data_IF_676155113230
#
_entry.id   IF_676155113230
#
_cell.length_a   1.000
_cell.length_b   1.000
_cell.length_c   1.000
_cell.angle_alpha   90.00
_cell.angle_beta   90.00
_cell.angle_gamma   90.00
#
_symmetry.space_group_name_H-M   'P 1'
#
loop_
_entity.id
_entity.type
_entity.pdbx_description
1 polymer ?
#
# COMPACT_ATOMS: atom_id res chain seq x y z
N UNK A 1 -55.53 -8.06 9.82
CA UNK A 1 -54.70 -8.25 8.65
C UNK A 1 -54.00 -7.06 9.12
N UNK A 2 -52.50 -7.38 9.57
CA UNK A 2 -51.38 -6.39 9.83
C UNK A 2 -50.17 -6.40 8.80
N UNK A 3 -50.49 -5.58 8.29
CA UNK A 3 -48.81 -5.32 6.96
C UNK A 3 -47.33 -5.40 7.53
N UNK A 4 -46.98 -6.41 7.31
CA UNK A 4 -45.42 -6.97 7.46
C UNK A 4 -44.82 -5.82 6.29
N UNK A 5 -44.23 -4.75 7.00
CA UNK A 5 -43.54 -3.45 6.00
C UNK A 5 -41.88 -4.49 5.62
N UNK A 6 -41.90 -4.63 4.51
CA UNK A 6 -40.39 -5.16 4.09
C UNK A 6 -39.33 -4.19 4.40
N UNK A 7 -38.49 -4.82 5.21
CA UNK A 7 -37.31 -3.69 5.53
C UNK A 7 -36.57 -4.57 4.05
N UNK A 8 -36.02 -3.69 3.10
CA UNK A 8 -35.09 -3.81 2.31
C UNK A 8 -33.69 -3.49 3.09
N UNK A 9 -33.14 -4.48 3.31
CA UNK A 9 -31.82 -4.83 4.10
C UNK A 9 -30.70 -4.12 2.70
N UNK A 10 -30.88 -2.65 3.01
CA UNK A 10 -29.58 -2.26 2.09
C UNK A 10 -28.56 -3.13 2.28
N UNK A 11 -28.08 -3.70 1.01
CA UNK A 11 -26.42 -4.63 0.83
C UNK A 11 -25.35 -3.38 1.19
N UNK A 12 -24.76 -3.90 2.42
CA UNK A 12 -23.89 -2.79 2.75
C UNK A 12 -22.51 -3.56 2.05
N UNK A 13 -22.00 -3.00 0.94
CA UNK A 13 -21.18 -3.02 -0.07
C UNK A 13 -19.61 -3.42 0.29
N UNK A 14 -18.41 -3.99 0.63
CA UNK A 14 -17.51 -4.01 0.86
C UNK A 14 -16.48 -3.80 -0.09
N UNK A 15 -15.62 -3.08 0.27
CA UNK A 15 -14.52 -2.88 -0.66
C UNK A 15 -13.24 -2.84 -0.49
N UNK A 16 -11.91 -3.24 -1.04
CA UNK A 16 -10.97 -3.77 -0.61
C UNK A 16 -10.06 -3.34 -1.06
N UNK A 17 -8.89 -2.54 -0.21
CA UNK A 17 -7.71 -1.81 -0.31
C UNK A 17 -6.31 -2.66 0.06
N UNK A 18 -5.68 -2.91 -0.82
CA UNK A 18 -4.11 -3.72 -0.99
C UNK A 18 -2.96 -3.24 -1.14
N UNK A 19 -2.09 -2.70 -0.19
CA UNK A 19 -0.76 -2.61 -0.49
C UNK A 19 0.46 -3.63 -1.32
N UNK A 20 1.04 -4.01 -1.62
CA UNK A 20 1.95 -4.48 -2.30
C UNK A 20 3.28 -4.36 -3.19
N UNK A 21 4.22 -4.64 -2.18
CA UNK A 21 5.73 -4.44 -3.07
C UNK A 21 5.86 -5.59 -3.76
N UNK A 22 6.25 -5.39 -5.38
CA UNK A 22 6.42 -5.98 -5.63
C UNK A 22 8.00 -6.54 -6.25
N UNK A 23 8.51 -6.20 -6.01
CA UNK A 23 10.23 -6.58 -5.61
C UNK A 23 10.61 -6.40 -7.09
N UNK A 24 10.70 -5.17 -7.43
CA UNK A 24 11.52 -5.01 -9.19
C UNK A 24 10.75 -5.11 -10.34
N UNK A 25 9.40 -4.94 -10.45
CA UNK A 25 8.50 -5.32 -11.61
C UNK A 25 8.90 -4.86 -12.43
N UNK A 26 9.85 -4.63 -13.15
CA UNK A 26 10.96 -3.75 -13.78
C UNK A 26 10.49 -3.97 -15.48
N UNK A 27 10.84 -3.44 -16.57
CA UNK A 27 10.88 -3.67 -18.07
C UNK A 27 12.07 -4.09 -18.55
N UNK A 28 12.15 -4.97 -19.38
CA UNK A 28 13.30 -5.40 -19.73
C UNK A 28 14.68 -4.43 -20.12
N UNK A 29 14.34 -3.23 -20.29
CA UNK A 29 15.33 -2.43 -20.61
C UNK A 29 15.79 -1.54 -18.81
N UNK A 30 15.71 -2.19 -17.89
CA UNK A 30 16.11 -1.66 -16.54
C UNK A 30 17.11 -2.20 -16.43
N UNK A 31 18.53 -1.72 -16.88
CA UNK A 31 19.69 -2.37 -16.48
C UNK A 31 20.24 -2.22 -15.32
N UNK A 32 19.93 -1.90 -14.40
CA UNK A 32 20.53 -2.43 -12.76
C UNK A 32 19.93 -3.27 -11.86
N UNK A 33 19.30 -3.86 -12.19
CA UNK A 33 18.37 -4.46 -11.22
C UNK A 33 18.33 -6.02 -12.00
N UNK A 34 17.73 -6.68 -11.61
CA UNK A 34 17.36 -8.21 -12.31
C UNK A 34 16.01 -8.02 -12.76
N UNK A 35 15.52 -8.15 -14.13
CA UNK A 35 14.35 -8.06 -14.44
C UNK A 35 13.70 -9.08 -14.22
N UNK A 36 12.14 -9.15 -13.36
CA UNK A 36 11.50 -10.51 -13.09
C UNK A 36 11.36 -11.71 -14.02
N UNK A 37 11.48 -12.78 -13.42
CA UNK A 37 10.84 -13.57 -14.84
C UNK A 37 9.41 -13.66 -14.63
N UNK A 38 9.28 -14.20 -15.65
CA UNK A 38 7.73 -14.76 -16.49
C UNK A 38 7.06 -15.34 -15.08
N UNK A 39 7.90 -16.26 -14.30
CA UNK A 39 7.60 -17.43 -13.70
C UNK A 39 7.15 -16.40 -12.22
N UNK A 40 7.88 -15.31 -11.72
CA UNK A 40 7.89 -15.07 -10.43
C UNK A 40 6.75 -13.28 -11.37
N UNK A 41 6.38 -13.02 -12.19
CA UNK A 41 5.01 -11.89 -12.40
C UNK A 41 4.27 -12.87 -12.55
N UNK A 42 3.81 -14.41 -13.19
CA UNK A 42 2.88 -14.78 -12.80
C UNK A 42 2.47 -14.87 -11.32
N UNK A 43 3.35 -15.63 -10.18
CA UNK A 43 3.38 -15.92 -9.32
C UNK A 43 2.76 -14.38 -8.35
N UNK A 44 2.81 -13.13 -8.63
CA UNK A 44 2.66 -11.82 -8.44
C UNK A 44 1.17 -11.68 -8.66
N UNK A 45 0.93 -12.24 -10.01
CA UNK A 45 -0.80 -12.08 -10.31
C UNK A 45 -1.41 -12.78 -9.57
N UNK A 46 -0.96 -14.25 -9.12
CA UNK A 46 -1.33 -15.38 -8.21
C UNK A 46 -1.92 -14.46 -6.82
N UNK A 47 -1.18 -13.97 -6.49
CA UNK A 47 -1.15 -12.93 -5.11
C UNK A 47 -2.66 -12.25 -5.33
N UNK A 48 -2.15 -11.01 -6.26
CA UNK A 48 -2.91 -10.34 -6.36
C UNK A 48 -4.13 -11.15 -6.90
N UNK A 49 -4.54 -12.19 -7.54
CA UNK A 49 -5.92 -12.75 -7.97
C UNK A 49 -6.53 -13.49 -6.31
N UNK A 50 -5.72 -13.71 -5.67
CA UNK A 50 -6.20 -14.54 -4.78
C UNK A 50 -6.89 -13.47 -3.52
N UNK A 51 -6.24 -12.32 -3.54
CA UNK A 51 -6.68 -10.83 -2.52
C UNK A 51 -7.95 -10.61 -3.07
N UNK A 52 -8.10 -10.79 -4.72
CA UNK A 52 -9.29 -9.80 -5.17
C UNK A 52 -9.55 -8.08 -4.69
N UNK A 53 -8.71 -7.29 -5.09
CA UNK A 53 -8.21 -6.18 -4.61
C UNK A 53 -9.22 -5.24 -5.15
N UNK A 54 -9.84 -4.49 -4.79
CA UNK A 54 -10.87 -3.17 -5.84
C UNK A 54 -9.53 -1.79 -5.87
N UNK A 55 -8.74 -1.66 -4.96
CA UNK A 55 -8.01 -0.80 -5.10
C UNK A 55 -6.23 -1.66 -4.98
N UNK A 56 -5.40 -1.49 -5.54
CA UNK A 56 -4.14 -1.73 -5.54
C UNK A 56 -3.27 -1.27 -5.80
N UNK A 57 -2.60 -0.77 -4.69
CA UNK A 57 -1.54 -0.17 -4.49
C UNK A 57 -0.08 -0.78 -4.65
N UNK A 58 0.65 0.00 -5.30
CA UNK A 58 2.28 -1.00 -5.88
C UNK A 58 3.14 -0.17 -5.35
N UNK A 59 4.51 -1.39 -4.94
CA UNK A 59 6.12 -0.56 -4.79
C UNK A 59 6.62 -1.47 -5.52
N UNK A 60 7.53 -0.78 -6.00
CA UNK A 60 8.53 -1.29 -7.02
C UNK A 60 8.17 -1.50 -8.51
N UNK A 61 7.14 -1.25 -8.91
CA UNK A 61 6.99 -0.84 -10.41
C UNK A 61 7.79 -0.08 -11.10
N UNK A 62 8.07 -0.75 -12.25
CA UNK A 62 8.90 -0.25 -13.56
C UNK A 62 8.21 1.02 -13.90
N UNK A 63 7.84 0.86 -15.39
CA UNK A 63 7.75 2.15 -16.21
C UNK A 63 6.38 2.03 -16.07
N UNK A 64 5.55 3.02 -16.63
CA UNK A 64 4.39 2.83 -17.18
C UNK A 64 4.34 1.71 -17.82
N UNK A 65 4.70 1.03 -18.81
CA UNK A 65 4.87 -0.15 -19.47
C UNK A 65 4.87 -0.94 -19.14
N UNK A 66 5.34 -1.48 -18.18
CA UNK A 66 5.63 -2.44 -17.18
C UNK A 66 3.75 -2.55 -16.55
N UNK A 67 3.74 -1.55 -15.32
CA UNK A 67 2.35 -1.23 -15.40
C UNK A 67 1.14 -1.46 -16.07
N UNK A 68 1.14 -1.45 -17.72
CA UNK A 68 0.50 -1.47 -18.53
C UNK A 68 0.18 -3.24 -18.78
N UNK A 69 1.72 -3.90 -18.98
CA UNK A 69 1.95 -4.93 -18.91
C UNK A 69 1.09 -6.18 -17.52
N UNK A 70 1.42 -5.51 -16.40
CA UNK A 70 0.48 -6.29 -15.31
C UNK A 70 -0.68 -5.96 -15.57
N UNK A 71 -1.43 -4.63 -15.81
CA UNK A 71 -2.71 -4.46 -16.20
C UNK A 71 -3.51 -5.71 -17.17
N UNK A 72 -2.89 -5.37 -18.32
CA UNK A 72 -3.57 -6.48 -18.98
C UNK A 72 -3.25 -7.76 -18.77
N UNK A 73 -2.51 -7.97 -18.44
CA UNK A 73 -2.49 -9.52 -17.74
C UNK A 73 -3.39 -9.91 -16.66
N UNK A 74 -3.76 -9.41 -15.65
CA UNK A 74 -4.72 -9.18 -14.98
C UNK A 74 -5.87 -9.31 -15.42
N UNK A 75 -6.29 -8.58 -15.99
CA UNK A 75 -7.68 -8.26 -17.10
C UNK A 75 -7.99 -9.27 -18.48
N UNK A 76 -6.67 -10.17 -18.46
CA UNK A 76 -7.35 -11.40 -19.25
C UNK A 76 -7.32 -12.85 -18.03
N UNK A 77 -6.60 -12.09 -16.93
CA UNK A 77 -7.13 -13.37 -15.80
C UNK A 77 -8.38 -13.06 -15.43
N UNK A 78 -9.33 -12.15 -15.40
CA UNK A 78 -10.63 -12.08 -15.07
C UNK A 78 -10.47 -10.65 -13.83
N UNK A 79 -9.38 -10.13 -13.73
CA UNK A 79 -9.45 -8.79 -12.58
C UNK A 79 -9.70 -7.81 -13.35
N UNK A 80 -10.14 -7.29 -13.73
CA UNK A 80 -10.30 -5.72 -14.66
C UNK A 80 -10.33 -4.32 -13.50
N UNK A 81 -9.09 -3.28 -13.90
CA UNK A 81 -8.63 -2.31 -13.34
C UNK A 81 -9.08 -1.31 -15.07
N UNK A 82 -9.74 -0.32 -14.75
CA UNK A 82 -9.68 0.46 -15.67
C UNK A 82 -9.35 1.80 -15.11
N UNK A 83 -8.77 2.26 -14.27
CA UNK A 83 -8.54 2.89 -13.51
C UNK A 83 -7.12 3.13 -13.00
N UNK A 84 -6.07 3.57 -13.16
CA UNK A 84 -5.01 3.62 -12.67
C UNK A 84 -3.74 4.86 -12.68
N UNK A 85 -3.16 4.98 -11.80
CA UNK A 85 -1.96 6.24 -11.55
C UNK A 85 -0.48 5.42 -11.31
N UNK A 86 0.36 6.24 -11.83
CA UNK A 86 2.41 5.61 -11.68
C UNK A 86 2.63 7.23 -11.34
N UNK A 87 3.43 7.13 -10.36
CA UNK A 87 4.12 8.23 -9.99
C UNK A 87 5.79 7.86 -10.15
N UNK A 88 6.30 8.50 -10.67
CA UNK A 88 7.80 8.41 -10.65
C UNK A 88 8.45 9.44 -9.34
N UNK A 89 9.17 9.22 -8.74
CA UNK A 89 10.29 10.25 -8.32
C UNK A 89 11.59 10.17 -8.69
N UNK A 90 12.87 10.56 -7.76
CA UNK A 90 13.86 11.22 -8.96
C UNK A 90 14.71 9.40 -8.84
N UNK A 91 13.96 8.42 -8.44
CA UNK A 91 15.04 6.79 -8.84
C UNK A 91 14.08 6.81 -10.13
N UNK A 92 15.45 6.30 -10.96
CA UNK A 92 14.84 6.49 -12.58
C UNK A 92 13.94 4.83 -12.66
N UNK A 93 13.91 4.01 -11.76
CA UNK A 93 13.49 2.54 -12.23
C UNK A 93 12.45 1.80 -10.98
N UNK A 94 12.85 2.48 -10.20
CA UNK A 94 11.12 1.95 -9.26
C UNK A 94 10.14 3.11 -8.88
N UNK A 95 8.71 2.85 -8.88
CA UNK A 95 8.09 3.88 -8.57
C UNK A 95 6.85 3.34 -7.70
N UNK A 96 6.17 4.52 -7.67
CA UNK A 96 4.96 3.65 -7.11
C UNK A 96 3.62 3.68 -8.04
N UNK A 97 2.19 3.07 -7.93
CA UNK A 97 1.88 2.88 -8.81
C UNK A 97 -0.09 2.35 -8.04
N UNK A 98 -1.01 2.57 -8.70
CA UNK A 98 -2.14 2.37 -8.23
C UNK A 98 -3.14 1.56 -9.17
N UNK A 99 -3.84 0.54 -9.53
CA UNK A 99 -4.89 0.21 -10.06
C UNK A 99 -6.57 0.10 -9.20
N UNK A 100 -7.45 0.61 -9.89
CA UNK A 100 -8.42 0.44 -9.38
C UNK A 100 -9.56 0.27 -10.04
N UNK A 101 -10.70 -0.57 -10.10
CA UNK A 101 -12.26 -0.67 -10.25
C UNK A 101 -12.76 0.42 -10.47
N UNK A 102 -12.38 1.57 -9.33
CA UNK A 102 -13.14 2.70 -9.23
C UNK A 102 -12.62 4.29 -9.67
N UNK A 103 -13.20 4.70 -10.24
CA UNK A 103 -12.90 6.18 -10.99
C UNK A 103 -11.78 6.95 -9.97
N UNK A 104 -10.82 7.64 -10.11
CA UNK A 104 -10.56 8.99 -9.42
C UNK A 104 -11.29 10.21 -9.87
N UNK A 105 -11.85 11.07 -8.83
CA UNK A 105 -12.45 11.82 -9.13
C UNK A 105 -11.06 13.48 -8.84
N UNK A 106 -10.23 12.71 -8.23
CA UNK A 106 -9.05 13.67 -8.65
C UNK A 106 -7.70 13.30 -8.51
N UNK A 107 -6.41 13.70 -8.99
CA UNK A 107 -5.36 13.11 -8.76
C UNK A 107 -4.24 14.12 -8.72
N UNK A 108 -2.87 13.60 -7.38
CA UNK A 108 -2.11 14.93 -7.19
C UNK A 108 -0.77 14.15 -6.56
N UNK A 109 -0.12 13.49 -8.13
CA UNK A 109 1.19 12.91 -8.34
C UNK A 109 2.11 14.14 -7.87
N UNK A 110 2.67 13.64 -6.86
CA UNK A 110 3.94 14.14 -5.83
C UNK A 110 5.65 13.50 -6.59
N UNK A 111 6.00 13.90 -7.45
CA UNK A 111 6.82 13.71 -8.06
C UNK A 111 8.21 14.71 -7.97
N UNK A 112 7.96 15.57 -7.39
CA UNK A 112 9.45 16.81 -7.11
C UNK A 112 9.79 17.37 -5.58
N UNK A 113 8.94 16.49 -4.53
CA UNK A 113 9.21 16.89 -3.28
C UNK A 113 11.04 16.82 -2.97
N UNK A 114 11.40 17.72 -2.25
CA UNK A 114 12.23 17.63 -1.65
C UNK A 114 12.63 17.91 -0.34
N UNK A 115 13.66 17.48 -0.03
CA UNK A 115 13.94 18.43 1.53
C UNK A 115 15.38 18.56 1.40
N UNK A 116 15.87 19.43 2.78
CA UNK A 116 17.35 19.44 3.62
C UNK A 116 18.27 18.22 4.40
N UNK A 117 19.03 17.97 4.38
CA UNK A 117 19.71 17.25 5.23
C UNK A 117 21.08 17.45 5.09
N UNK A 118 21.87 18.03 5.88
CA UNK A 118 23.56 18.14 6.46
C UNK A 118 23.93 18.75 5.27
N UNK A 119 22.75 20.18 4.87
CA UNK A 119 23.71 21.16 3.78
C UNK A 119 23.25 20.69 2.64
N UNK A 120 22.81 19.66 2.07
CA UNK A 120 22.49 19.13 0.87
C UNK A 120 20.60 18.86 0.49
N UNK A 121 20.35 19.10 -0.68
CA UNK A 121 19.17 19.20 -1.18
C UNK A 121 18.96 18.02 -1.40
N UNK A 122 17.90 17.25 -1.14
CA UNK A 122 17.29 16.11 -1.25
C UNK A 122 16.15 15.69 -2.06
N UNK A 123 15.84 14.96 -3.07
CA UNK A 123 14.80 14.48 -3.61
C UNK A 123 13.77 13.97 -3.12
N UNK A 124 13.01 13.62 -2.48
CA UNK A 124 11.82 11.76 -2.79
C UNK A 124 12.13 10.96 -3.67
N UNK A 125 12.86 9.89 -3.29
CA UNK A 125 13.16 8.97 -4.62
C UNK A 125 11.75 8.41 -5.26
N UNK A 126 10.81 7.79 -5.20
CA UNK A 126 9.71 6.91 -5.25
C UNK A 126 8.58 8.16 -5.71
N UNK A 127 8.89 9.26 -5.06
CA UNK A 127 7.50 10.39 -4.79
C UNK A 127 6.25 9.52 -4.54
N UNK A 128 5.11 10.09 -4.21
CA UNK A 128 3.97 10.07 -3.37
C UNK A 128 2.97 9.55 -4.77
N UNK A 129 1.99 8.87 -4.70
CA UNK A 129 0.95 9.12 -5.36
C UNK A 129 -0.33 9.29 -4.20
N UNK A 130 -1.19 10.29 -4.93
CA UNK A 130 -2.12 10.59 -4.36
C UNK A 130 -3.67 10.32 -4.92
N UNK A 131 -4.66 9.92 -4.97
CA UNK A 131 -5.96 10.37 -5.42
C UNK A 131 -7.05 10.35 -4.51
N UNK A 132 -8.12 10.42 -5.10
CA UNK A 132 -9.75 10.58 -4.50
C UNK A 132 -10.54 9.78 -5.31
N UNK A 133 -10.83 8.49 -4.86
CA UNK A 133 -11.37 6.96 -5.06
C UNK A 133 -12.68 7.64 -4.63
N UNK A 134 -13.02 7.35 -5.87
CA UNK A 134 -14.97 7.41 -5.98
C UNK A 134 -15.51 5.87 -5.80
N UNK A 135 -15.82 5.40 -4.56
CA UNK A 135 -15.98 4.01 -4.46
C UNK A 135 -17.75 3.55 -5.24
N UNK A 136 -18.74 5.05 -4.93
CA UNK A 136 -20.26 5.21 -5.16
C UNK A 136 -20.28 6.63 -5.04
N UNK A 137 -21.42 7.36 -5.57
CA UNK A 137 -22.26 8.63 -5.63
C UNK A 137 -21.95 8.98 -3.89
N UNK A 138 -21.92 8.35 -3.19
CA UNK A 138 -22.06 8.97 -1.56
C UNK A 138 -20.69 8.33 -0.68
N UNK A 139 -19.98 7.88 -1.43
CA UNK A 139 -18.67 7.23 -0.78
C UNK A 139 -17.24 7.78 -1.93
N UNK A 140 -16.87 8.55 -0.86
CA UNK A 140 -14.96 8.75 -1.40
C UNK A 140 -14.07 8.51 -0.25
N UNK A 141 -12.75 8.20 -0.63
CA UNK A 141 -11.71 8.20 0.01
C UNK A 141 -10.77 8.80 -0.57
N UNK A 142 -9.84 9.71 0.04
CA UNK A 142 -8.59 9.81 -0.58
C UNK A 142 -7.23 8.78 0.00
N UNK A 143 -6.71 8.00 -1.34
CA UNK A 143 -5.91 6.79 -1.27
C UNK A 143 -4.14 7.86 -1.38
N UNK A 144 -3.40 7.69 -0.30
CA UNK A 144 -1.80 8.25 -0.38
C UNK A 144 -1.23 6.63 -0.20
N UNK A 145 -0.38 7.07 -1.35
CA UNK A 145 0.28 5.56 -1.58
C UNK A 145 2.45 6.76 -1.48
N UNK A 146 2.72 5.68 -0.68
CA UNK A 146 4.42 5.92 -0.04
C UNK A 146 5.05 4.67 -0.44
N UNK A 147 6.67 5.19 -0.77
CA UNK A 147 7.70 3.73 -0.55
C UNK A 147 9.00 4.43 -0.40
N UNK A 148 8.87 4.68 0.70
CA UNK A 148 10.22 5.45 1.50
C UNK A 148 11.65 4.65 1.20
N UNK A 149 12.29 5.49 1.62
CA UNK A 149 13.92 5.19 1.54
C UNK A 149 14.48 3.91 2.05
N UNK A 150 14.60 2.83 1.53
CA UNK A 150 15.13 1.89 2.16
C UNK A 150 15.98 1.62 2.90
N UNK A 151 16.48 0.57 3.79
CA UNK A 151 17.09 0.58 4.89
C UNK A 151 19.33 0.34 4.14
N UNK A 152 19.29 0.43 2.93
CA UNK A 152 20.19 0.06 2.22
C UNK A 152 21.14 1.43 2.11
N UNK A 153 22.50 0.95 2.49
CA UNK A 153 23.17 2.40 2.71
C UNK A 153 23.43 2.65 1.33
N UNK A 154 23.38 4.26 0.80
CA UNK A 154 23.85 4.96 0.11
C UNK A 154 24.88 5.97 0.25
N UNK A 155 25.54 5.99 -1.02
CA UNK A 155 26.67 7.28 -0.63
C UNK A 155 26.27 8.70 -0.58
N UNK A 156 25.26 8.89 -0.69
CA UNK A 156 24.22 10.23 -0.18
C UNK A 156 24.45 10.78 0.96
N UNK A 157 23.81 10.00 2.11
CA UNK A 157 23.81 10.18 3.18
C UNK A 157 23.32 8.70 4.38
N UNK A 158 23.14 8.97 5.67
CA UNK A 158 22.52 8.12 6.27
C UNK A 158 21.05 7.92 5.84
N UNK A 159 20.50 6.68 5.42
CA UNK A 159 19.81 6.15 5.13
C UNK A 159 18.40 6.28 6.10
N UNK A 160 18.35 5.96 7.39
CA UNK A 160 17.65 6.52 8.43
C UNK A 160 17.36 7.88 8.34
N UNK A 161 18.25 8.91 8.40
CA UNK A 161 17.73 9.86 8.38
C UNK A 161 17.05 10.49 6.82
N UNK A 162 17.52 9.81 5.55
CA UNK A 162 16.55 10.23 4.74
C UNK A 162 15.31 9.87 4.41
N UNK A 163 15.13 8.51 5.19
CA UNK A 163 13.96 7.93 5.05
C UNK A 163 13.29 8.84 6.19
N UNK A 164 13.91 9.32 7.62
CA UNK A 164 12.91 10.34 8.30
C UNK A 164 12.20 11.61 7.62
N UNK A 165 13.26 12.21 6.59
CA UNK A 165 12.65 13.35 6.16
C UNK A 165 11.67 13.15 4.82
N UNK A 166 11.63 11.68 4.10
CA UNK A 166 10.56 11.33 3.05
C UNK A 166 9.50 11.00 4.05
N UNK A 167 9.44 10.61 6.04
CA UNK A 167 8.17 10.59 6.07
C UNK A 167 7.58 11.95 6.80
N UNK A 168 8.84 12.99 7.18
CA UNK A 168 7.73 14.02 7.52
C UNK A 168 7.33 14.80 6.43
N UNK A 169 7.54 15.01 5.06
CA UNK A 169 6.85 15.03 4.36
C UNK A 169 5.95 14.36 3.72
N UNK A 170 5.54 13.22 3.82
CA UNK A 170 4.23 12.91 4.23
C UNK A 170 3.51 12.72 5.31
N UNK A 171 3.82 13.18 6.15
CA UNK A 171 2.95 13.92 7.41
C UNK A 171 2.59 14.72 6.67
N UNK A 172 3.19 15.85 6.14
CA UNK A 172 2.86 17.00 6.12
C UNK A 172 1.63 16.80 4.96
N UNK A 173 1.87 15.89 3.81
CA UNK A 173 0.50 15.87 3.33
C UNK A 173 -0.71 14.75 3.91
N UNK A 174 -0.38 14.25 4.85
CA UNK A 174 -1.52 13.44 5.33
C UNK A 174 -2.22 15.04 6.03
N UNK A 175 -1.69 15.77 7.17
CA UNK A 175 -1.77 17.04 7.81
C UNK A 175 -2.49 17.85 6.77
N UNK A 176 -2.29 17.93 5.85
CA UNK A 176 -2.82 19.36 5.14
C UNK A 176 -4.43 18.47 4.32
N UNK A 177 -4.94 17.65 5.27
CA UNK A 177 -6.45 16.89 4.53
C UNK A 177 -7.68 17.11 5.66
N UNK A 178 -7.27 17.20 7.14
CA UNK A 178 -8.07 17.14 8.14
C UNK A 178 -8.54 18.68 8.31
N UNK A 179 -7.09 19.20 7.93
CA UNK A 179 -7.99 20.62 8.47
C UNK A 179 -8.96 21.58 7.28
N UNK A 180 -9.29 20.68 6.41
CA UNK A 180 -10.43 21.23 5.74
C UNK A 180 -11.56 20.22 6.21
N UNK A 181 -11.81 18.89 6.61
CA UNK A 181 -13.11 18.25 6.66
C UNK A 181 -12.14 17.44 8.06
N UNK A 182 -12.75 17.30 9.27
CA UNK A 182 -12.64 16.28 10.05
C UNK A 182 -13.86 14.45 9.52
N UNK A 183 -14.21 14.44 8.62
CA UNK A 183 -15.05 13.47 8.32
C UNK A 183 -13.82 13.25 6.87
N UNK A 184 -12.84 14.01 6.41
CA UNK A 184 -12.29 13.36 5.87
C UNK A 184 -11.03 11.43 5.93
N UNK A 185 -11.97 10.41 4.97
CA UNK A 185 -11.79 9.21 4.81
C UNK A 185 -10.24 9.21 4.06
N UNK A 186 -9.41 9.24 4.78
CA UNK A 186 -8.06 8.65 4.40
C UNK A 186 -7.25 7.26 4.59
N UNK A 187 -6.82 6.91 3.25
CA UNK A 187 -5.98 5.94 3.54
C UNK A 187 -4.43 6.07 3.51
N UNK A 188 -3.51 5.87 4.53
CA UNK A 188 -2.38 6.09 3.65
C UNK A 188 -1.38 4.38 3.55
N UNK A 189 -0.74 4.23 2.98
CA UNK A 189 -0.07 3.01 2.95
C UNK A 189 0.81 2.75 2.05
N UNK A 190 1.58 1.56 2.13
CA UNK A 190 2.72 1.01 1.22
C UNK A 190 3.91 0.33 1.66
N UNK A 191 4.88 0.39 1.29
CA UNK A 191 6.45 0.22 1.80
C UNK A 191 7.32 1.50 3.11
N UNK A 192 7.25 1.71 3.79
CA UNK A 192 7.65 2.19 4.59
C UNK A 192 8.91 2.01 4.94
N UNK A 193 9.63 0.95 4.81
CA UNK A 193 10.86 0.65 5.10
C UNK A 193 11.23 1.14 6.88
N UNK A 194 10.38 0.54 7.63
CA UNK A 194 10.64 0.77 8.77
C UNK A 194 9.74 -0.16 9.38
N UNK A 195 9.95 -0.09 11.28
CA UNK A 195 9.24 -0.81 11.97
C UNK A 195 8.33 -0.18 12.81
N UNK A 196 7.35 -0.62 13.23
CA UNK A 196 6.19 0.46 14.13
C UNK A 196 6.41 1.00 14.80
N UNK A 197 7.61 0.78 15.48
CA UNK A 197 8.38 1.24 16.94
C UNK A 197 9.63 2.39 16.49
N UNK A 198 9.62 2.68 14.67
CA UNK A 198 10.27 3.92 14.45
C UNK A 198 9.53 5.00 14.70
N UNK A 199 10.80 5.79 15.36
CA UNK A 199 10.62 7.00 14.54
C UNK A 199 10.01 7.84 13.11
N UNK A 200 10.22 6.88 12.68
CA UNK A 200 9.76 7.10 10.88
C UNK A 200 8.15 7.03 10.62
N UNK A 201 7.64 5.50 12.08
CA UNK A 201 6.16 5.74 12.13
C UNK A 201 5.62 6.17 13.02
N UNK A 202 6.28 6.62 13.91
CA UNK A 202 5.75 7.53 15.31
C UNK A 202 5.06 9.04 14.16
N UNK A 203 5.90 9.23 13.00
CA UNK A 203 5.82 10.28 12.61
C UNK A 203 4.81 10.55 11.30
N UNK A 204 4.70 9.52 10.77
CA UNK A 204 3.38 8.95 9.35
C UNK A 204 2.44 8.78 10.44
N UNK A 205 1.89 8.02 11.33
CA UNK A 205 1.50 8.43 12.34
C UNK A 205 0.74 9.83 13.30
N UNK A 206 1.62 10.28 13.60
CA UNK A 206 1.18 11.10 14.32
C UNK A 206 0.51 11.34 15.59
N UNK A 207 0.07 12.48 16.37
CA UNK A 207 -0.42 12.43 17.54
C UNK A 207 -1.87 12.96 17.72
N UNK A 208 -2.81 12.89 18.45
CA UNK A 208 -4.30 13.87 18.68
C UNK A 208 -5.34 13.36 17.61
N UNK A 209 -6.10 14.43 17.27
CA UNK A 209 -6.96 14.60 16.29
C UNK A 209 -6.52 14.45 14.79
N UNK A 210 -5.29 13.87 14.57
CA UNK A 210 -4.74 13.77 13.45
C UNK A 210 -4.27 12.58 13.29
N UNK A 211 -4.08 11.80 14.46
CA UNK A 211 -3.29 10.45 14.24
C UNK A 211 -4.01 9.52 13.30
N UNK A 212 -3.21 9.04 12.37
CA UNK A 212 -3.41 7.59 11.59
C UNK A 212 -3.95 6.47 12.61
N UNK A 213 -4.51 5.46 12.36
CA UNK A 213 -5.25 4.39 12.83
C UNK A 213 -4.25 3.03 12.01
N UNK A 214 -3.80 2.16 12.91
CA UNK A 214 -2.83 1.24 12.47
C UNK A 214 -3.82 -0.13 12.67
N UNK A 215 -4.39 -0.27 11.88
CA UNK A 215 -5.37 -1.72 11.73
C UNK A 215 -4.92 -2.70 12.28
N UNK A 216 -3.18 -3.03 12.02
CA UNK A 216 -2.65 -4.08 12.13
C UNK A 216 -3.11 -5.64 11.72
N UNK A 217 -3.68 -6.15 10.02
CA UNK A 217 -3.93 -6.71 9.99
C UNK A 217 -2.91 -8.55 10.23
N UNK A 218 -4.29 -9.30 10.53
CA UNK A 218 -3.69 -10.69 11.09
C UNK A 218 -2.96 -11.77 10.21
N UNK A 219 -1.92 -12.09 10.31
CA UNK A 219 -1.46 -13.43 9.53
C UNK A 219 -2.95 -13.82 8.69
N UNK A 220 -3.02 -14.24 7.64
CA UNK A 220 -4.00 -14.93 7.07
C UNK A 220 -3.66 -16.58 7.61
N UNK A 221 -4.87 -17.58 7.99
CA UNK A 221 -4.13 -18.65 8.34
C UNK A 221 -3.18 -18.78 7.70
N UNK A 222 -2.14 -19.79 7.93
CA UNK A 222 -1.40 -20.43 7.79
C UNK A 222 -2.23 -22.06 7.78
N UNK A 223 -1.91 -22.53 6.28
CA UNK A 223 -2.43 -24.00 6.60
C UNK A 223 -1.53 -24.70 7.53
N UNK A 224 -1.57 -25.45 7.79
CA UNK A 224 -0.74 -26.01 9.18
C UNK A 224 0.64 -27.01 9.83
N UNK A 225 1.33 -26.60 7.69
CA UNK A 225 2.62 -26.71 7.67
C UNK A 225 3.85 -25.80 7.68
N UNK A 226 3.59 -23.93 8.31
CA UNK A 226 4.64 -23.31 8.03
C UNK A 226 4.81 -23.06 8.93
N UNK A 227 6.29 -23.81 9.54
CA UNK A 227 7.70 -23.21 10.08
C UNK A 227 7.36 -22.52 11.83
N UNK A 228 8.26 -23.22 12.47
CA UNK A 228 8.00 -23.17 13.98
C UNK A 228 8.67 -22.08 14.49
N UNK A 229 9.38 -21.03 13.90
CA UNK A 229 10.30 -20.17 14.17
C UNK A 229 10.10 -19.03 14.20
N UNK A 230 8.72 -18.38 14.07
CA UNK A 230 8.30 -17.17 14.23
C UNK A 230 7.82 -16.79 15.53
N UNK A 231 8.44 -16.20 16.31
CA UNK A 231 8.34 -15.52 17.69
C UNK A 231 7.90 -14.29 17.50
N UNK A 232 6.62 -14.19 17.03
CA UNK A 232 6.08 -12.91 16.75
C UNK A 232 4.05 -12.83 17.68
N UNK A 233 4.28 -12.67 18.70
CA UNK A 233 3.17 -12.63 19.24
C UNK A 233 1.72 -11.80 18.58
N UNK A 234 1.55 -12.46 17.62
CA UNK A 234 -0.27 -12.00 16.89
C UNK A 234 -0.02 -10.99 15.76
N UNK A 235 1.62 -10.03 15.42
CA UNK A 235 1.80 -9.50 14.13
C UNK A 235 1.83 -10.18 12.74
N UNK A 236 1.56 -9.64 11.87
CA UNK A 236 1.57 -10.32 10.77
C UNK A 236 2.93 -9.99 9.91
N UNK A 237 4.36 -10.22 9.92
CA UNK A 237 5.42 -9.72 9.21
C UNK A 237 4.71 -9.70 7.37
N UNK A 238 5.77 -9.05 7.16
CA UNK A 238 5.27 -8.57 5.66
C UNK A 238 6.33 -8.74 4.74
N UNK A 239 7.98 -8.28 5.53
CA UNK A 239 9.01 -8.35 4.63
C UNK A 239 10.07 -9.46 5.32
N UNK A 240 10.54 -10.32 4.32
CA UNK A 240 11.83 -11.17 4.78
C UNK A 240 13.09 -10.65 4.58
N UNK A 241 13.97 -10.84 5.40
CA UNK A 241 14.99 -10.12 4.88
C UNK A 241 16.70 -11.56 4.78
N UNK A 242 16.37 -11.67 3.85
CA UNK A 242 17.02 -13.34 3.75
C UNK A 242 18.87 -13.37 4.68
N UNK A 243 19.66 -12.93 4.41
CA UNK A 243 20.93 -12.22 4.99
C UNK A 243 21.07 -11.91 6.19
N UNK A 244 19.96 -11.54 7.20
CA UNK A 244 19.88 -12.20 8.51
C UNK A 244 18.70 -12.93 8.94
N UNK A 245 18.20 -13.46 7.95
CA UNK A 245 17.38 -14.52 8.58
C UNK A 245 15.77 -13.32 9.27
N UNK A 246 15.65 -12.33 9.04
CA UNK A 246 14.85 -11.67 9.54
C UNK A 246 13.38 -11.43 9.07
N UNK A 247 12.12 -11.93 10.02
CA UNK A 247 10.85 -11.24 9.28
C UNK A 247 10.65 -10.27 9.76
N UNK A 248 10.00 -8.61 9.45
CA UNK A 248 9.67 -7.55 9.89
C UNK A 248 8.37 -7.23 8.91
N UNK A 249 7.71 -6.19 9.96
CA UNK A 249 6.12 -5.59 9.29
C UNK A 249 6.80 -4.09 8.88
N UNK A 250 6.92 -3.98 7.63
CA UNK A 250 7.75 -2.42 7.04
C UNK A 250 6.27 -2.19 6.16
N UNK A 251 5.38 -2.88 5.73
CA UNK A 251 4.40 -2.68 4.80
C UNK A 251 2.83 -2.17 5.46
N UNK A 252 2.15 -1.42 5.08
CA UNK A 252 1.24 -0.72 6.41
C UNK A 252 0.10 -0.29 5.39
N UNK A 253 -0.89 0.09 6.14
CA UNK A 253 -2.21 0.03 5.36
C UNK A 253 -2.74 1.28 7.02
N UNK A 254 -2.44 2.35 7.37
CA UNK A 254 -2.47 3.46 8.16
C UNK A 254 -4.22 4.45 7.60
N UNK A 255 -5.08 4.22 8.31
CA UNK A 255 -6.45 4.78 8.15
C UNK A 255 -6.85 5.86 8.59
N UNK A 256 -7.13 7.01 8.58
CA UNK A 256 -7.97 7.92 9.70
C UNK A 256 -8.86 7.56 10.15
N UNK A 257 -9.15 8.29 11.45
CA UNK A 257 -9.83 7.97 12.80
C UNK A 257 -11.51 8.06 11.77
N UNK A 258 -11.95 8.63 11.25
CA UNK A 258 -13.44 8.57 10.75
C UNK A 258 -13.46 6.90 9.73
N UNK A 259 -12.29 6.17 9.05
CA UNK A 259 -12.78 5.06 8.54
C UNK A 259 -12.88 3.84 9.55
N UNK A 260 -12.70 4.58 10.74
CA UNK A 260 -12.38 3.12 11.62
C UNK A 260 -14.27 2.43 11.69
N UNK A 261 -15.14 3.08 12.24
CA UNK A 261 -15.83 2.33 11.63
C UNK A 261 -16.35 1.75 10.68
N UNK A 262 -15.87 2.39 9.57
CA UNK A 262 -16.15 1.32 8.08
C UNK A 262 -14.86 0.22 7.78
N UNK A 263 -13.81 0.20 8.63
CA UNK A 263 -13.23 -1.41 8.55
C UNK A 263 -13.88 -2.40 9.13
N UNK A 264 -13.19 -3.46 7.78
CA UNK A 264 -13.65 -4.94 8.69
C UNK A 264 -12.59 -5.61 8.73
N UNK A 265 -12.32 -5.76 10.46
CA UNK A 265 -11.03 -6.51 10.45
C UNK A 265 -11.03 -7.81 10.19
N UNK A 266 -12.09 -9.13 10.10
CA UNK A 266 -12.19 -9.80 9.81
C UNK A 266 -11.85 -10.14 8.28
N UNK A 267 -12.01 -9.35 7.61
CA UNK A 267 -11.43 -9.43 5.72
C UNK A 267 -10.10 -8.93 5.71
N UNK A 268 -9.53 -8.21 6.51
CA UNK A 268 -8.02 -7.46 6.71
C UNK A 268 -7.72 -8.17 6.84
N UNK A 269 -6.66 -8.69 6.53
CA UNK A 269 -5.07 -10.18 6.83
C UNK A 269 -3.79 -9.15 5.92
N UNK A 270 -2.74 -10.39 6.03
CA UNK A 270 -1.59 -10.14 5.64
C UNK A 270 -1.80 -11.61 4.51
N UNK A 271 -1.72 -11.66 3.37
CA UNK A 271 -1.68 -12.87 2.30
C UNK A 271 -0.27 -13.52 2.55
N UNK A 272 -0.43 -14.83 3.20
CA UNK A 272 0.34 -16.13 2.48
C UNK A 272 0.11 -16.96 1.78
N UNK A 273 0.82 -17.13 0.50
CA UNK A 273 0.65 -18.00 -0.52
C UNK A 273 1.65 -19.52 -0.24
N UNK A 274 1.66 -20.20 -0.64
CA UNK A 274 2.74 -21.08 -0.89
C UNK A 274 3.66 -20.51 -1.83
N UNK A 275 4.73 -20.95 -1.61
CA UNK A 275 5.66 -20.10 -2.47
C UNK A 275 5.82 -18.40 -2.75
N UNK A 276 5.14 -18.02 -1.93
CA UNK A 276 5.44 -16.39 -1.72
C UNK A 276 6.32 -15.69 -2.03
N UNK A 277 7.73 -16.10 -2.00
CA UNK A 277 8.72 -15.40 -2.23
C UNK A 277 9.24 -15.50 -3.70
N UNK A 278 8.48 -16.52 -4.18
CA UNK A 278 8.71 -16.72 -5.64
C UNK A 278 8.05 -15.61 -6.37
N UNK A 279 7.35 -14.63 -5.83
CA UNK A 279 6.44 -13.67 -6.50
C UNK A 279 7.37 -12.38 -5.77
N UNK A 280 7.66 -11.79 -4.89
CA UNK A 280 8.20 -10.77 -3.82
C UNK A 280 8.78 -11.35 -2.09
N UNK A 281 9.83 -10.37 -2.19
CA UNK A 281 10.50 -10.56 -0.78
C UNK A 281 9.18 -10.02 0.19
N UNK A 282 8.31 -9.39 -0.34
CA UNK A 282 6.99 -9.00 0.57
C UNK A 282 6.21 -9.50 0.28
N UNK A 283 5.09 -9.21 1.59
CA UNK A 283 3.66 -10.33 1.51
C UNK A 283 2.85 -8.76 1.19
N UNK A 284 1.99 -9.22 0.59
CA UNK A 284 0.56 -8.12 0.33
C UNK A 284 -0.38 -8.05 1.26
N UNK A 285 -0.53 -6.76 1.41
CA UNK A 285 -1.25 -6.08 3.12
C UNK A 285 -2.74 -5.89 2.52
N UNK A 286 -3.82 -6.66 2.62
CA UNK A 286 -5.31 -6.04 2.43
C UNK A 286 -6.19 -5.58 3.98
N UNK A 287 -6.67 -4.58 3.45
CA UNK A 287 -8.04 -3.98 4.46
C UNK A 287 -8.73 -4.02 3.64
N UNK A 288 -10.09 -4.41 4.37
CA UNK A 288 -11.75 -4.00 4.02
C UNK A 288 -12.33 -3.45 4.67
N UNK A 289 -13.18 -2.39 3.70
CA UNK A 289 -14.38 -1.40 4.69
C UNK A 289 -15.31 -1.63 3.84
N UNK A 290 -16.28 -1.46 4.45
CA UNK A 290 -17.95 -0.59 4.15
C UNK A 290 -18.33 0.54 3.39
N UNK A 291 -19.10 0.15 2.36
CA UNK A 291 -19.38 1.38 2.07
C UNK A 291 -20.81 1.31 3.77
N UNK A 292 -21.08 3.12 3.75
CA UNK A 292 -22.07 2.81 4.57
C UNK A 292 -23.28 2.47 4.09
N UNK A 293 -24.72 2.63 4.84
CA UNK A 293 -25.98 2.21 3.79
C UNK A 293 -26.43 3.51 2.66
N UNK A 294 -26.49 2.81 1.86
CA UNK A 294 -26.85 3.77 0.51
C UNK A 294 -28.18 4.10 1.21
#
# INVERSE_FOLDING_TARGET
MKNTEGRTFALTKTFRVTTYNVENYLDDTASRFCVKSAVSKAKVRECIRALHPDVLALQEMGSVAALLELRAALQAEGLDFPHWEHVAGSDANVHVAILSRFPFSARRPHTDDSFELGGQCFRVRRGFAEVDVQVNPGYQFTLLVAHLKSRNAVPEGDAAALRLEEAKLLRAKIDARPAKNAEAKLIVLGDFNDTEDSATLQIIRGTGGGEMFDPRPTGGRATANQQPNVSTQGAAWTNYWPESDRYERIDYVLISQSLRADWVPAESHVLTTPDWRTASDHRPVVAAFRTGKM
#
